data_IF_154132052625
#
_entry.id   IF_154132052625
#
_cell.length_a   1.000
_cell.length_b   1.000
_cell.length_c   1.000
_cell.angle_alpha   90.00
_cell.angle_beta   90.00
_cell.angle_gamma   90.00
#
_symmetry.space_group_name_H-M   'P 1'
#
loop_
_entity.id
_entity.type
_entity.pdbx_description
1 polymer ?
#
# COMPACT_ATOMS: atom_id res chain seq x y z
N UNK A 1 2.14 -48.21 -9.01
CA UNK A 1 1.75 -47.13 -7.90
C UNK A 1 0.59 -46.00 -8.48
N UNK A 2 -0.39 -46.16 -8.24
CA UNK A 2 -1.81 -44.91 -8.41
C UNK A 2 -1.43 -43.54 -6.88
N UNK A 3 -0.60 -42.60 -7.30
CA UNK A 3 -0.36 -41.46 -6.51
C UNK A 3 -0.05 -39.89 -8.07
N UNK A 4 -1.08 -39.36 -8.06
CA UNK A 4 -0.83 -38.15 -8.40
C UNK A 4 -1.95 -37.58 -8.20
N UNK A 5 -2.50 -37.44 -6.92
CA UNK A 5 -3.36 -36.26 -6.16
C UNK A 5 -2.54 -35.48 -6.04
N UNK A 6 -2.74 -34.53 -7.35
CA UNK A 6 -1.85 -32.83 -6.79
C UNK A 6 -2.93 -32.07 -6.47
N UNK A 7 -3.02 -31.65 -5.08
CA UNK A 7 -4.18 -30.80 -4.20
C UNK A 7 -3.51 -29.73 -5.20
N UNK A 8 -4.39 -29.05 -6.02
CA UNK A 8 -4.24 -27.80 -6.98
C UNK A 8 -5.21 -26.87 -5.74
N UNK A 9 -3.84 -26.46 -4.96
CA UNK A 9 -4.57 -24.58 -5.10
C UNK A 9 -5.59 -24.23 -3.90
N UNK A 10 -5.36 -24.67 -2.64
CA UNK A 10 -5.71 -23.96 -1.54
C UNK A 10 -4.64 -23.00 -1.20
N UNK A 11 -4.28 -21.96 -2.30
CA UNK A 11 -3.41 -21.02 -2.22
C UNK A 11 -3.83 -19.50 -2.03
N UNK A 12 -4.63 -19.17 -1.42
CA UNK A 12 -4.66 -17.38 -0.49
C UNK A 12 -5.69 -16.84 -1.76
N UNK A 13 -6.91 -17.08 -1.58
CA UNK A 13 -7.79 -16.11 -1.02
C UNK A 13 -7.50 -15.38 0.31
N UNK A 14 -6.36 -14.51 0.24
CA UNK A 14 -6.01 -13.17 1.06
C UNK A 14 -5.27 -12.43 0.16
N UNK A 15 -5.54 -10.63 -0.37
CA UNK A 15 -6.46 -10.24 0.26
C UNK A 15 -7.07 -9.40 -0.32
N UNK A 16 -8.48 -9.25 -0.01
CA UNK A 16 -9.18 -7.76 0.09
C UNK A 16 -8.20 -6.50 -1.29
N UNK A 17 -8.88 -6.81 -2.09
CA UNK A 17 -8.40 -5.90 -3.43
C UNK A 17 -7.98 -4.23 -2.40
N UNK A 18 -7.09 -3.32 -3.15
CA UNK A 18 -6.42 -2.49 -2.73
C UNK A 18 -7.46 -1.62 -1.94
N UNK A 19 -7.54 -1.77 -0.36
CA UNK A 19 -8.26 -0.53 0.33
C UNK A 19 -7.59 0.50 -0.18
N UNK A 20 -8.59 1.24 -0.64
CA UNK A 20 -8.55 2.76 -0.59
C UNK A 20 -7.40 3.38 0.93
N UNK A 21 -6.07 3.14 0.63
CA UNK A 21 -5.52 2.89 1.91
C UNK A 21 -5.69 4.40 2.60
N UNK A 22 -5.89 4.62 3.70
CA UNK A 22 -5.47 5.79 3.98
C UNK A 22 -5.59 5.48 5.60
N UNK A 23 -4.22 6.09 6.41
CA UNK A 23 -3.48 5.73 7.51
C UNK A 23 -4.11 6.84 8.29
N UNK A 24 -4.61 6.48 9.98
CA UNK A 24 -5.01 7.62 10.68
C UNK A 24 -3.50 7.78 11.60
N UNK A 25 -3.14 8.97 11.67
CA UNK A 25 -1.60 8.50 12.18
C UNK A 25 -2.05 8.65 13.72
N UNK A 26 -1.36 7.48 14.77
CA UNK A 26 -1.63 7.66 15.83
C UNK A 26 -0.23 8.49 17.15
N UNK A 27 -0.10 8.68 18.17
CA UNK A 27 0.18 8.84 19.05
C UNK A 27 1.92 8.32 19.23
N UNK A 28 3.33 8.72 18.63
CA UNK A 28 4.10 7.99 18.57
C UNK A 28 4.31 7.36 17.77
N UNK A 29 3.92 7.89 16.11
CA UNK A 29 4.01 7.02 14.91
C UNK A 29 4.74 8.18 14.40
N UNK A 30 5.82 7.69 13.25
CA UNK A 30 6.70 8.25 12.04
C UNK A 30 6.41 7.55 11.17
N UNK A 31 6.72 8.33 9.63
CA UNK A 31 6.46 7.38 8.66
C UNK A 31 7.11 6.23 7.70
N UNK A 32 8.24 5.89 8.84
CA UNK A 32 9.39 4.78 8.92
C UNK A 32 8.19 3.63 9.14
N UNK A 33 7.97 3.78 10.53
CA UNK A 33 6.94 2.82 10.99
C UNK A 33 5.89 2.58 10.38
N UNK A 34 5.16 3.60 10.26
CA UNK A 34 3.98 3.49 9.26
C UNK A 34 4.22 2.65 7.63
N UNK A 35 5.10 3.32 7.14
CA UNK A 35 5.34 2.24 6.07
C UNK A 35 5.86 1.07 6.33
N UNK A 36 6.48 0.54 7.02
CA UNK A 36 7.05 -0.61 6.99
C UNK A 36 5.91 -1.87 7.67
N UNK A 37 4.89 -0.77 8.86
CA UNK A 37 3.82 -1.67 9.44
C UNK A 37 2.76 -1.96 8.10
N UNK A 38 2.45 -1.19 7.39
CA UNK A 38 1.80 -0.94 6.01
C UNK A 38 2.45 -1.97 4.99
N UNK A 39 3.51 -2.18 4.62
CA UNK A 39 4.57 -3.06 3.78
C UNK A 39 4.45 -2.20 2.43
N UNK A 40 4.22 -0.97 2.69
CA UNK A 40 4.20 -0.11 1.40
C UNK A 40 5.38 -0.53 0.68
N UNK A 41 5.36 -0.32 -0.75
CA UNK A 41 6.25 -1.04 -1.66
C UNK A 41 8.04 -0.10 -2.05
N UNK A 42 6.87 1.37 -2.00
CA UNK A 42 8.51 2.21 -1.89
C UNK A 42 8.66 3.20 -0.48
N UNK A 43 7.64 2.18 0.26
CA UNK A 43 8.27 2.69 1.57
C UNK A 43 7.74 4.05 1.89
N UNK A 44 8.65 4.40 3.45
CA UNK A 44 8.01 6.02 3.64
C UNK A 44 8.76 7.29 2.78
N UNK A 45 9.27 7.14 2.11
CA UNK A 45 9.44 8.02 1.06
C UNK A 45 8.64 8.24 -0.14
N UNK A 46 8.13 7.55 -0.41
CA UNK A 46 6.87 7.67 -1.34
C UNK A 46 5.54 8.11 -0.29
N UNK A 47 5.36 7.46 0.71
CA UNK A 47 4.14 7.75 1.38
C UNK A 47 4.43 9.67 1.81
N UNK A 48 5.71 9.91 1.54
CA UNK A 48 5.98 11.35 2.32
C UNK A 48 5.36 12.34 0.96
N UNK A 49 5.82 11.74 -0.12
CA UNK A 49 5.79 12.50 -1.31
C UNK A 49 4.12 12.39 -1.53
N UNK A 50 3.85 11.45 -1.85
CA UNK A 50 2.22 10.99 -1.93
C UNK A 50 1.11 12.13 -0.62
N UNK A 51 1.79 12.68 0.42
CA UNK A 51 1.12 12.92 1.64
C UNK A 51 1.97 14.66 1.84
N UNK A 52 2.66 14.85 1.02
CA UNK A 52 3.80 16.38 1.19
C UNK A 52 2.69 17.52 1.40
N UNK A 53 1.63 17.63 1.03
CA UNK A 53 0.85 18.30 1.19
C UNK A 53 0.08 18.24 2.55
N UNK A 54 -0.15 17.82 3.09
CA UNK A 54 -0.75 17.27 4.21
C UNK A 54 0.57 17.43 5.25
N UNK A 55 1.76 17.04 4.91
CA UNK A 55 3.12 16.71 6.57
C UNK A 55 3.41 17.60 5.97
N UNK A 56 3.52 18.60 5.12
CA UNK A 56 4.58 20.06 5.15
C UNK A 56 5.82 19.51 4.58
N UNK A 57 7.00 20.73 5.26
CA UNK A 57 8.27 20.46 4.62
C UNK A 57 8.94 18.99 5.37
N UNK A 58 8.37 18.76 6.76
CA UNK A 58 9.39 18.09 7.67
C UNK A 58 8.31 16.75 7.33
N UNK A 59 9.07 15.92 7.04
CA UNK A 59 9.06 14.35 7.12
C UNK A 59 8.55 14.28 8.71
N UNK A 60 9.41 14.34 9.46
CA UNK A 60 9.12 13.77 10.80
C UNK A 60 8.34 13.96 11.72
N UNK A 61 7.30 15.55 10.95
CA UNK A 61 6.51 16.13 11.88
C UNK A 61 5.04 15.58 11.35
N UNK A 62 4.54 14.42 11.12
CA UNK A 62 3.12 14.28 11.52
C UNK A 62 2.32 13.83 12.79
N UNK A 63 1.38 14.72 12.46
CA UNK A 63 0.45 14.64 13.65
C UNK A 63 -0.55 14.02 14.10
N UNK A 64 -0.80 13.44 15.27
CA UNK A 64 -2.07 12.31 15.57
C UNK A 64 -3.34 12.61 14.98
N UNK A 65 -3.87 11.92 14.52
CA UNK A 65 -5.06 12.33 13.70
C UNK A 65 -5.02 12.63 12.63
N UNK A 66 -3.56 12.62 11.80
CA UNK A 66 -3.55 13.29 10.31
C UNK A 66 -3.67 11.82 9.62
N UNK A 67 -4.96 12.45 8.59
CA UNK A 67 -4.77 11.04 7.77
C UNK A 67 -3.83 11.21 6.42
N UNK A 68 -3.01 10.17 6.39
CA UNK A 68 -2.36 9.74 5.07
C UNK A 68 -2.59 8.78 4.28
N UNK A 69 -2.99 9.13 2.75
CA UNK A 69 -2.80 8.45 1.76
C UNK A 69 -1.55 7.22 1.45
N UNK A 70 -1.76 5.88 1.52
CA UNK A 70 -0.85 5.09 1.56
C UNK A 70 -0.09 4.87 -0.20
N UNK A 71 -0.85 5.32 -0.85
CA UNK A 71 -0.36 5.00 -2.18
C UNK A 71 -0.84 3.93 -2.48
N UNK A 72 -1.46 3.09 -1.93
CA UNK A 72 -2.32 1.75 -2.60
C UNK A 72 -2.99 1.90 -3.57
N UNK A 73 -3.61 2.81 -3.90
CA UNK A 73 -4.30 2.90 -5.25
C UNK A 73 -4.07 2.29 -6.77
N UNK A 74 -4.31 1.36 -6.78
CA UNK A 74 -3.96 0.88 -8.53
C UNK A 74 -2.66 0.25 -8.98
N UNK A 75 -2.20 -0.40 -9.24
CA UNK A 75 -1.22 -0.67 -10.07
C UNK A 75 -1.44 -0.92 -11.49
N UNK A 76 -3.12 -0.64 -11.60
CA UNK A 76 -3.76 -0.49 -13.13
C UNK A 76 -3.48 0.57 -14.20
N UNK A 77 -2.05 1.03 -14.17
CA UNK A 77 -1.82 2.02 -15.19
C UNK A 77 -1.08 1.18 -16.66
N UNK A 78 -1.10 -0.08 -16.52
CA UNK A 78 -0.20 -0.96 -17.52
C UNK A 78 -1.28 -1.65 -17.83
N UNK A 79 -2.58 -1.83 -18.09
CA UNK A 79 -3.56 -2.85 -18.95
C UNK A 79 -4.42 -1.63 -19.91
N UNK A 80 -4.77 -2.35 -20.90
CA UNK A 80 -5.40 -1.46 -21.61
C UNK A 80 -4.73 -0.24 -22.68
N UNK A 81 -3.10 -0.12 -23.47
CA UNK A 81 -2.80 0.28 -24.39
C UNK A 81 -2.51 -0.39 -25.41
N UNK A 82 -3.10 -1.49 -25.80
CA UNK A 82 -3.42 -2.31 -26.51
C UNK A 82 -5.04 -2.47 -27.54
N UNK A 83 -4.96 -2.45 -28.69
CA UNK A 83 -6.15 -2.83 -29.66
C UNK A 83 -7.69 -1.50 -29.96
N UNK A 84 -6.71 -0.91 -30.69
CA UNK A 84 -7.52 -0.18 -31.65
C UNK A 84 -6.50 0.21 -32.89
N UNK A 85 -6.21 -0.22 -33.74
CA UNK A 85 -6.50 -0.55 -34.92
C UNK A 85 -7.16 -0.24 -35.89
#
# INVERSE_FOLDING_TARGET
GRHASRGDGDARDSATGPADGTYTVRPGDNLWAIADAQDLPGGWPELYEANKAEVGSDPDLILPGQNLDLGLGDPAQDQVAESAG
#
